data_IF_999352753221
#
_entry.id   IF_999352753221
#
_cell.length_a   1.000
_cell.length_b   1.000
_cell.length_c   1.000
_cell.angle_alpha   90.00
_cell.angle_beta   90.00
_cell.angle_gamma   90.00
#
_symmetry.space_group_name_H-M   'P 1'
#
loop_
_entity.id
_entity.type
_entity.pdbx_description
1 polymer ?
#
# COMPACT_ATOMS: atom_id res chain seq x y z
N UNK A 1 -36.00 -30.66 -34.91
CA UNK A 1 -34.02 -30.43 -35.98
C UNK A 1 -33.64 -29.78 -34.80
N UNK A 2 -33.02 -30.41 -33.81
CA UNK A 2 -32.55 -29.56 -32.88
C UNK A 2 -31.26 -28.38 -33.45
N UNK A 3 -31.33 -27.61 -33.19
CA UNK A 3 -30.07 -26.25 -33.70
C UNK A 3 -28.71 -26.77 -32.73
N UNK A 4 -27.62 -27.21 -33.86
CA UNK A 4 -25.99 -26.97 -33.30
C UNK A 4 -25.96 -25.87 -32.45
N UNK A 5 -25.62 -26.67 -30.92
CA UNK A 5 -24.93 -25.56 -30.05
C UNK A 5 -23.48 -25.50 -30.89
N UNK A 6 -23.17 -24.23 -31.05
CA UNK A 6 -22.22 -23.59 -31.39
C UNK A 6 -21.21 -23.51 -30.29
N UNK A 7 -20.43 -24.35 -30.08
CA UNK A 7 -19.28 -24.23 -28.90
C UNK A 7 -18.33 -23.25 -29.62
N UNK A 8 -18.40 -21.98 -29.45
CA UNK A 8 -17.06 -21.44 -29.56
C UNK A 8 -16.41 -21.17 -28.96
N UNK A 9 -15.15 -21.64 -28.70
CA UNK A 9 -13.73 -21.65 -27.65
C UNK A 9 -14.07 -20.65 -27.13
N UNK A 10 -14.37 -20.10 -25.83
CA UNK A 10 -13.49 -18.87 -25.47
C UNK A 10 -12.47 -18.86 -25.19
N UNK A 11 -11.79 -17.70 -25.78
CA UNK A 11 -9.96 -17.48 -25.54
C UNK A 11 -9.85 -17.87 -24.25
N UNK A 12 -8.30 -18.34 -23.60
CA UNK A 12 -8.51 -18.04 -22.25
C UNK A 12 -8.83 -16.63 -21.51
N UNK A 13 -9.32 -16.46 -20.32
CA UNK A 13 -9.47 -15.04 -20.45
C UNK A 13 -8.13 -14.75 -19.41
N UNK A 14 -7.67 -13.44 -19.74
CA UNK A 14 -6.54 -12.43 -19.75
C UNK A 14 -6.69 -12.27 -18.75
N UNK A 15 -6.53 -13.57 -17.45
CA UNK A 15 -6.26 -13.16 -15.87
C UNK A 15 -5.62 -11.93 -15.35
N UNK A 16 -6.50 -11.03 -15.10
CA UNK A 16 -6.26 -9.52 -15.00
C UNK A 16 -5.06 -9.46 -13.95
N UNK A 17 -4.99 -9.89 -12.81
CA UNK A 17 -4.23 -10.16 -11.98
C UNK A 17 -2.87 -11.31 -12.41
N UNK A 18 -2.66 -11.93 -13.14
CA UNK A 18 -1.73 -12.55 -14.07
C UNK A 18 -1.37 -10.87 -14.71
N UNK A 19 -1.73 -10.89 -15.21
CA UNK A 19 -1.10 -9.40 -16.42
C UNK A 19 -0.58 -8.53 -15.00
N UNK A 20 -1.27 -7.66 -13.60
CA UNK A 20 -0.90 -7.08 -12.80
C UNK A 20 0.40 -7.46 -12.54
N UNK A 21 0.68 -8.74 -12.06
CA UNK A 21 2.28 -9.34 -11.69
C UNK A 21 2.91 -8.92 -12.53
N UNK A 22 3.00 -9.19 -13.68
CA UNK A 22 4.16 -9.16 -14.73
C UNK A 22 4.50 -7.31 -15.03
N UNK A 23 3.39 -6.36 -14.26
CA UNK A 23 3.74 -5.10 -14.43
C UNK A 23 4.48 -4.51 -12.94
N UNK A 24 4.55 -5.40 -11.98
CA UNK A 24 5.71 -4.80 -10.86
C UNK A 24 6.54 -6.18 -11.38
N UNK A 25 6.72 -7.00 -11.57
CA UNK A 25 8.18 -7.85 -12.16
C UNK A 25 8.70 -7.03 -12.99
N UNK A 26 7.99 -6.21 -13.76
CA UNK A 26 8.82 -5.33 -14.80
C UNK A 26 9.54 -4.09 -13.73
N UNK A 27 8.80 -3.40 -13.34
CA UNK A 27 8.82 -2.07 -12.26
C UNK A 27 10.15 -2.65 -10.98
N UNK A 28 10.12 -3.79 -11.06
CA UNK A 28 11.35 -4.10 -9.39
C UNK A 28 12.65 -4.63 -10.41
N UNK A 29 12.23 -5.56 -11.60
CA UNK A 29 13.74 -6.16 -12.04
C UNK A 29 14.64 -4.39 -12.69
N UNK A 30 13.94 -3.72 -13.39
CA UNK A 30 14.38 -2.55 -13.78
C UNK A 30 14.50 -1.74 -12.63
N UNK A 31 14.12 -1.22 -11.59
CA UNK A 31 15.04 -1.01 -10.36
C UNK A 31 16.02 -1.78 -9.83
N UNK A 32 15.82 -3.00 -10.06
CA UNK A 32 16.70 -3.88 -9.20
C UNK A 32 18.58 -3.71 -9.62
N UNK A 33 18.21 -3.20 -10.77
CA UNK A 33 19.74 -2.78 -11.53
C UNK A 33 20.29 -1.64 -10.49
N UNK A 34 19.36 -0.15 -9.99
CA UNK A 34 19.92 0.17 -9.65
C UNK A 34 20.35 0.12 -7.64
N UNK A 35 19.95 -1.01 -7.13
CA UNK A 35 19.99 -1.23 -5.71
C UNK A 35 21.26 -1.08 -5.20
N UNK A 36 21.73 0.12 -4.18
CA UNK A 36 22.70 0.28 -4.13
C UNK A 36 23.50 0.93 -4.53
N UNK A 37 23.08 1.66 -5.45
CA UNK A 37 24.10 2.76 -6.08
C UNK A 37 24.19 4.10 -5.47
N UNK A 38 22.95 4.38 -4.74
CA UNK A 38 23.08 5.69 -4.09
C UNK A 38 22.14 6.53 -5.08
N UNK A 39 21.70 6.55 -6.07
CA UNK A 39 20.73 6.98 -7.36
C UNK A 39 19.54 6.55 -6.62
N UNK A 40 18.81 7.30 -6.16
CA UNK A 40 17.63 6.67 -5.93
C UNK A 40 16.07 7.47 -6.84
N UNK A 41 16.68 8.39 -7.19
CA UNK A 41 15.94 9.31 -8.35
C UNK A 41 15.71 8.57 -10.07
N UNK A 42 16.98 7.63 -10.24
CA UNK A 42 17.43 6.92 -11.43
C UNK A 42 17.00 5.56 -11.29
N UNK A 43 16.89 5.05 -10.43
CA UNK A 43 16.10 3.75 -9.86
C UNK A 43 14.83 3.81 -10.00
N UNK A 44 13.93 4.94 -9.33
CA UNK A 44 12.80 5.02 -9.27
C UNK A 44 12.12 5.55 -11.28
N UNK A 45 12.74 6.65 -11.92
CA UNK A 45 12.85 6.62 -12.61
C UNK A 45 12.34 5.46 -13.61
N UNK A 46 13.29 4.67 -13.96
CA UNK A 46 13.52 3.18 -14.50
C UNK A 46 12.26 2.06 -14.00
N UNK A 47 11.62 1.81 -13.04
CA UNK A 47 10.25 1.60 -12.10
C UNK A 47 9.73 2.14 -13.08
N UNK A 48 9.23 3.42 -13.22
CA UNK A 48 7.95 4.31 -13.59
C UNK A 48 8.10 3.64 -15.44
N UNK A 49 8.76 4.26 -15.93
CA UNK A 49 9.36 3.65 -17.18
C UNK A 49 8.43 2.22 -17.81
N UNK A 50 9.52 1.46 -16.93
CA UNK A 50 8.95 -0.24 -17.04
C UNK A 50 7.62 -0.32 -16.90
N UNK A 51 7.02 0.03 -15.48
CA UNK A 51 5.63 -0.01 -14.76
C UNK A 51 4.65 0.59 -15.83
N UNK A 52 4.99 1.53 -16.45
CA UNK A 52 3.98 2.38 -17.32
C UNK A 52 4.02 1.89 -19.15
N UNK A 53 5.16 0.85 -19.46
CA UNK A 53 5.04 0.33 -20.53
C UNK A 53 3.88 -0.83 -20.19
N UNK A 54 4.47 -1.52 -19.53
CA UNK A 54 3.63 -3.23 -19.15
C UNK A 54 2.01 -2.45 -18.99
N UNK A 55 1.91 -1.77 -17.91
CA UNK A 55 0.10 -1.42 -17.79
C UNK A 55 -0.23 -0.82 -18.65
N UNK A 56 0.57 -0.21 -19.46
CA UNK A 56 -0.66 -0.12 -20.41
C UNK A 56 -0.93 -1.00 -21.89
N UNK A 57 -0.47 -2.51 -21.33
CA UNK A 57 -1.08 -3.74 -22.43
C UNK A 57 -2.08 -4.49 -21.75
N UNK A 58 -2.11 -4.15 -20.60
CA UNK A 58 -2.96 -4.91 -19.63
C UNK A 58 -4.41 -4.73 -20.20
N UNK A 59 -5.28 -5.49 -20.27
CA UNK A 59 -6.81 -5.56 -20.69
C UNK A 59 -7.55 -4.50 -19.33
N UNK A 60 -7.96 -3.70 -19.38
CA UNK A 60 -8.55 -2.73 -18.23
C UNK A 60 -8.88 -1.54 -19.39
N UNK A 61 -9.77 -0.58 -18.62
CA UNK A 61 -10.00 1.11 -18.32
C UNK A 61 -9.37 1.43 -17.33
N UNK A 62 -8.04 1.22 -17.27
CA UNK A 62 -7.93 2.10 -15.65
C UNK A 62 -7.60 3.42 -15.62
N UNK A 63 -7.66 4.19 -14.74
CA UNK A 63 -7.22 5.68 -14.47
C UNK A 63 -6.38 5.71 -12.77
N UNK A 64 -5.43 5.98 -13.12
CA UNK A 64 -4.37 6.47 -11.93
C UNK A 64 -5.02 7.12 -10.97
N UNK A 65 -5.51 6.85 -10.07
CA UNK A 65 -5.81 7.58 -8.88
C UNK A 65 -4.91 7.97 -7.92
N UNK A 66 -4.31 7.13 -7.91
CA UNK A 66 -2.76 7.39 -7.28
C UNK A 66 -2.00 6.98 -7.64
N UNK A 67 -0.57 7.65 -8.11
CA UNK A 67 0.79 7.61 -8.64
C UNK A 67 1.40 8.84 -8.44
N UNK A 68 2.79 9.08 -9.23
CA UNK A 68 3.88 9.78 -9.00
C UNK A 68 3.43 11.53 -8.18
N UNK A 69 2.22 11.58 -9.10
CA UNK A 69 1.75 12.82 -8.55
C UNK A 69 1.04 13.60 -9.42
N UNK A 70 0.85 14.94 -9.58
CA UNK A 70 0.34 15.89 -10.36
C UNK A 70 0.46 16.24 -11.90
N UNK A 71 -0.39 15.80 -12.85
CA UNK A 71 0.02 15.91 -14.10
C UNK A 71 1.02 16.89 -14.51
N UNK A 72 1.17 17.94 -14.04
CA UNK A 72 2.39 18.52 -14.05
C UNK A 72 4.05 18.73 -13.61
N UNK A 73 3.72 17.45 -12.42
CA UNK A 73 4.81 16.88 -11.51
C UNK A 73 5.02 15.83 -12.06
N UNK A 74 4.63 15.14 -12.71
CA UNK A 74 5.34 13.84 -13.03
C UNK A 74 4.35 13.93 -14.40
N UNK A 75 5.70 13.07 -16.03
CA UNK A 75 5.16 13.20 -17.06
C UNK A 75 4.52 11.77 -17.09
N UNK A 76 4.68 10.69 -16.90
CA UNK A 76 3.55 9.44 -16.56
C UNK A 76 3.35 8.85 -15.16
N UNK A 77 2.32 8.09 -15.32
CA UNK A 77 1.71 7.36 -13.78
C UNK A 77 1.25 8.95 -12.88
N UNK A 78 0.85 9.73 -14.03
CA UNK A 78 0.26 11.26 -12.89
C UNK A 78 -1.33 10.66 -12.77
N UNK A 79 -1.57 11.63 -11.84
CA UNK A 79 -3.18 11.49 -11.26
C UNK A 79 -4.08 11.72 -12.26
N UNK A 80 -4.88 10.78 -12.60
CA UNK A 80 -6.02 11.19 -13.70
C UNK A 80 -5.11 10.72 -14.70
N UNK A 81 -4.35 9.95 -15.25
CA UNK A 81 -3.82 8.86 -16.60
C UNK A 81 -4.53 7.97 -16.93
N UNK A 82 -5.55 8.12 -17.84
CA UNK A 82 -5.82 6.43 -18.51
C UNK A 82 -4.73 5.51 -18.83
N UNK A 83 -4.73 4.32 -18.27
CA UNK A 83 -3.78 3.20 -18.34
C UNK A 83 -4.44 1.76 -18.57
N UNK A 84 -4.05 0.90 -18.94
CA UNK A 84 -4.65 -0.36 -19.75
C UNK A 84 -4.49 -0.02 -21.67
N UNK A 85 -4.48 -0.94 -22.14
CA UNK A 85 -5.24 -1.36 -23.51
C UNK A 85 -6.43 -0.68 -24.32
N UNK A 86 -8.12 0.21 -23.23
CA UNK A 86 -8.77 0.21 -22.87
C UNK A 86 -10.10 -0.64 -23.42
N UNK A 87 -9.64 -2.23 -23.38
CA UNK A 87 -10.23 -3.06 -23.37
C UNK A 87 -10.47 -3.84 -21.68
N UNK A 88 -11.12 -4.55 -21.77
CA UNK A 88 -11.85 -4.78 -20.37
C UNK A 88 -12.73 -3.79 -19.03
N UNK A 89 -12.39 -4.32 -17.85
CA UNK A 89 -13.44 -3.24 -16.86
C UNK A 89 -13.14 -2.14 -16.60
N UNK A 90 -13.64 -1.14 -16.09
CA UNK A 90 -13.30 -0.21 -15.58
C UNK A 90 -12.81 0.12 -14.18
N UNK A 91 -11.45 0.83 -13.65
CA UNK A 91 -10.94 0.70 -12.96
C UNK A 91 -10.14 1.48 -12.44
N UNK A 92 -10.17 1.84 -10.96
CA UNK A 92 -9.21 2.70 -10.55
C UNK A 92 -7.89 1.78 -10.11
N UNK A 93 -6.99 2.72 -10.42
CA UNK A 93 -5.09 1.99 -10.49
C UNK A 93 -4.59 3.32 -9.47
N UNK A 94 -3.96 2.63 -7.93
CA UNK A 94 -3.49 2.93 -7.54
C UNK A 94 -1.35 2.37 -7.50
N UNK A 95 -0.58 3.35 -8.15
CA UNK A 95 0.75 2.67 -8.07
C UNK A 95 1.66 3.05 -7.01
N UNK A 96 2.74 2.72 -6.86
CA UNK A 96 4.01 3.02 -6.62
C UNK A 96 5.02 2.29 -7.09
N UNK A 97 5.41 2.76 -7.71
CA UNK A 97 6.54 1.84 -8.89
C UNK A 97 7.93 1.23 -7.73
N UNK A 98 8.70 2.35 -6.74
CA UNK A 98 9.10 1.45 -6.07
C UNK A 98 8.35 2.40 -4.57
N UNK A 99 7.85 1.44 -3.74
CA UNK A 99 7.91 1.77 -2.42
C UNK A 99 9.44 1.68 -1.47
N UNK A 100 10.12 2.69 -0.83
CA UNK A 100 11.23 2.81 -0.63
C UNK A 100 12.39 2.95 -1.70
N UNK A 101 11.99 4.15 -2.07
CA UNK A 101 13.34 4.58 -3.02
C UNK A 101 14.55 4.70 -2.25
N UNK A 102 14.42 5.02 -0.89
CA UNK A 102 16.04 5.44 -0.16
C UNK A 102 16.34 4.19 0.18
N UNK A 103 14.95 2.68 0.38
CA UNK A 103 15.97 1.65 0.82
C UNK A 103 16.45 1.20 -0.31
N UNK A 104 16.11 1.34 -1.84
CA UNK A 104 16.50 0.24 -2.96
C UNK A 104 17.83 1.77 -2.91
N UNK A 105 18.03 2.63 -3.08
CA UNK A 105 19.41 3.43 -3.12
C UNK A 105 20.48 3.20 -2.45
N UNK A 106 20.14 2.43 -1.34
CA UNK A 106 21.23 1.89 0.12
C UNK A 106 21.75 1.10 -0.10
N UNK A 107 20.56 -0.24 -1.06
CA UNK A 107 20.66 -1.28 -0.88
C UNK A 107 20.16 -2.25 0.50
N UNK A 108 18.97 -1.81 1.26
CA UNK A 108 18.50 -2.24 2.41
C UNK A 108 17.36 -2.72 2.11
N UNK A 109 16.73 -3.40 2.94
CA UNK A 109 15.60 -4.81 2.66
C UNK A 109 14.35 -3.52 2.58
N UNK A 110 13.01 -4.37 2.39
CA UNK A 110 12.16 -3.81 1.88
C UNK A 110 11.83 -2.84 1.55
N UNK A 111 12.55 -2.24 -0.26
CA UNK A 111 12.04 -1.71 -1.18
C UNK A 111 10.96 -2.67 -2.33
N UNK A 112 10.26 -2.17 -2.11
CA UNK A 112 9.10 -3.30 -3.30
C UNK A 112 8.23 -2.10 -4.14
N UNK A 113 8.09 -3.12 -5.72
CA UNK A 113 7.35 -2.34 -6.33
C UNK A 113 5.56 -2.81 -6.03
N UNK A 114 4.86 -1.78 -6.28
CA UNK A 114 3.48 -1.83 -5.64
C UNK A 114 2.64 -1.31 -6.72
N UNK A 115 1.37 -2.17 -6.68
CA UNK A 115 0.64 -1.50 -7.35
C UNK A 115 -0.94 -1.92 -7.21
N UNK A 116 -1.97 -1.39 -6.98
CA UNK A 116 -3.56 -2.09 -6.76
C UNK A 116 -4.24 -1.43 -7.79
N UNK A 117 -5.44 -2.30 -7.58
CA UNK A 117 -6.47 -2.04 -8.76
C UNK A 117 -7.68 -2.66 -8.11
N UNK A 118 -8.64 -1.35 -8.26
CA UNK A 118 -10.27 -1.48 -7.80
C UNK A 118 -11.26 -1.48 -8.51
N UNK A 119 -12.32 -1.74 -8.48
CA UNK A 119 -13.52 -1.07 -9.26
C UNK A 119 -13.56 0.65 -9.51
N UNK A 120 -13.90 0.97 -10.45
CA UNK A 120 -14.24 2.39 -10.66
C UNK A 120 -14.84 3.23 -9.53
N UNK A 121 -14.08 4.35 -8.83
CA UNK A 121 -14.68 4.89 -7.75
C UNK A 121 -14.22 4.62 -6.54
N UNK A 122 -13.42 3.69 -6.39
CA UNK A 122 -14.00 2.72 -4.63
C UNK A 122 -12.44 3.05 -3.91
N UNK A 123 -11.42 3.56 -4.67
CA UNK A 123 -10.68 4.31 -4.14
C UNK A 123 -10.59 5.42 -3.46
N UNK A 124 -10.17 5.71 -2.13
CA UNK A 124 -10.19 7.41 -1.65
C UNK A 124 -9.29 8.17 -1.95
N UNK A 125 -9.55 9.28 -2.34
CA UNK A 125 -8.64 10.05 -3.26
C UNK A 125 -7.95 10.98 -1.78
N UNK A 126 -6.29 10.82 -2.02
CA UNK A 126 -5.51 10.98 -1.15
C UNK A 126 -5.63 12.51 -1.03
N UNK A 127 -5.66 14.05 -2.03
CA UNK A 127 -5.04 14.92 -2.35
C UNK A 127 -5.31 15.87 -1.18
N UNK A 128 -6.30 15.70 -0.40
CA UNK A 128 -6.78 16.64 1.00
C UNK A 128 -5.68 16.09 1.49
N UNK A 129 -5.49 15.32 2.38
CA UNK A 129 -4.36 15.21 3.54
C UNK A 129 -3.05 14.28 3.12
N UNK A 130 -2.09 14.80 3.06
CA UNK A 130 -0.84 14.07 2.22
C UNK A 130 -0.63 13.10 4.05
N UNK A 131 -1.01 12.69 4.98
CA UNK A 131 -0.04 12.07 6.20
C UNK A 131 -2.02 11.31 6.80
N UNK A 132 -1.66 10.01 7.02
CA UNK A 132 -2.58 9.15 7.73
C UNK A 132 -1.82 8.61 9.22
N UNK A 133 -2.60 8.68 10.42
CA UNK A 133 -2.41 7.48 10.99
C UNK A 133 -2.75 6.26 10.68
N UNK A 134 -2.28 5.25 11.17
CA UNK A 134 -2.58 3.62 10.19
C UNK A 134 -2.54 2.93 11.54
N UNK A 135 -3.55 1.89 11.70
CA UNK A 135 -3.42 0.62 12.44
C UNK A 135 -3.81 -0.62 11.31
N UNK A 136 -2.79 -1.37 11.14
CA UNK A 136 -2.56 -2.60 10.58
C UNK A 136 -2.43 -3.99 11.06
N UNK A 137 -3.62 -4.91 11.14
CA UNK A 137 -2.90 -6.10 11.38
C UNK A 137 -3.78 -7.31 10.96
N UNK A 138 -3.03 -8.49 10.62
CA UNK A 138 -3.43 -9.44 10.33
C UNK A 138 -5.06 -10.25 10.51
N UNK A 139 -5.57 -11.77 10.02
CA UNK A 139 -6.95 -11.06 10.04
C UNK A 139 -7.43 -11.94 11.39
N UNK A 140 -6.44 -12.78 12.03
CA UNK A 140 -6.74 -13.35 13.38
C UNK A 140 -7.17 -12.21 14.80
N UNK A 141 -6.45 -11.15 14.25
CA UNK A 141 -6.70 -9.60 15.49
C UNK A 141 -7.83 -8.47 14.58
N UNK A 142 -8.49 -8.96 13.64
CA UNK A 142 -9.16 -8.02 12.42
C UNK A 142 -9.97 -7.44 13.14
N UNK A 143 -10.58 -8.46 14.21
CA UNK A 143 -12.19 -7.37 14.73
C UNK A 143 -12.15 -7.07 16.21
N UNK A 144 -10.72 -7.24 16.44
CA UNK A 144 -10.68 -6.97 17.79
C UNK A 144 -9.78 -5.25 17.96
N UNK A 145 -9.15 -4.89 17.16
CA UNK A 145 -8.64 -3.87 17.08
C UNK A 145 -9.50 -2.38 16.99
N UNK A 146 -8.67 -1.13 17.68
CA UNK A 146 -9.37 0.29 17.53
C UNK A 146 -8.87 1.00 17.34
N UNK A 147 -8.08 1.85 16.44
CA UNK A 147 -7.45 3.14 16.31
C UNK A 147 -7.85 4.09 17.18
N UNK A 148 -8.62 4.23 17.86
CA UNK A 148 -9.24 5.06 18.75
C UNK A 148 -8.83 4.77 20.25
N UNK A 149 -9.13 3.56 20.13
CA UNK A 149 -8.19 3.14 21.95
C UNK A 149 -6.58 3.13 22.04
N UNK A 150 -6.64 2.88 23.59
CA UNK A 150 -4.83 3.39 23.71
C UNK A 150 -3.98 1.89 23.14
N UNK A 151 -2.88 2.52 22.67
CA UNK A 151 -2.11 1.21 22.52
C UNK A 151 -1.82 0.10 22.86
N UNK A 152 -1.63 0.24 24.57
CA UNK A 152 -1.86 -1.23 25.14
C UNK A 152 -2.68 -1.68 25.43
N UNK A 153 -4.60 -1.25 24.72
CA UNK A 153 -5.55 -2.09 24.71
C UNK A 153 -5.40 -3.07 23.29
N UNK A 154 -4.61 -2.29 22.01
CA UNK A 154 -4.73 -2.72 20.98
C UNK A 154 -3.42 -4.00 20.78
N UNK A 155 -2.44 -3.68 22.03
CA UNK A 155 -1.11 -4.56 22.16
C UNK A 155 -2.07 -6.17 22.63
N UNK A 156 -2.82 -6.17 23.65
CA UNK A 156 -2.87 -6.70 24.45
C UNK A 156 -4.27 -7.47 23.90
N UNK A 157 -4.93 -6.64 22.66
CA UNK A 157 -6.29 -7.15 21.78
C UNK A 157 -5.80 -8.51 20.84
N UNK A 158 -4.69 -8.02 20.24
CA UNK A 158 -3.60 -8.83 18.87
C UNK A 158 -2.70 -10.04 19.99
N UNK A 159 -2.50 -10.05 21.41
CA UNK A 159 -1.66 -10.75 21.87
C UNK A 159 -3.02 -12.03 22.21
N UNK A 160 -4.25 -11.59 22.95
CA UNK A 160 -5.11 -12.27 22.87
C UNK A 160 -6.18 -12.87 21.92
N UNK A 161 -5.62 -12.27 20.65
CA UNK A 161 -6.27 -13.09 19.78
C UNK A 161 -5.42 -14.34 18.78
N UNK A 162 -4.23 -14.05 18.89
CA UNK A 162 -3.17 -14.87 18.91
C UNK A 162 -3.12 -16.14 19.38
N UNK A 163 -3.38 -16.13 21.18
CA UNK A 163 -3.23 -16.77 21.85
C UNK A 163 -1.77 -16.48 22.60
N UNK A 164 -1.03 -15.62 22.59
CA UNK A 164 0.20 -15.24 23.05
C UNK A 164 0.52 -14.70 24.42
N UNK A 165 1.60 -14.48 24.83
CA UNK A 165 1.53 -13.11 25.91
C UNK A 165 1.79 -12.08 25.10
N UNK A 166 2.07 -10.92 26.02
CA UNK A 166 1.87 -9.36 25.38
C UNK A 166 3.29 -8.94 24.63
N UNK A 167 4.33 -9.47 25.31
CA UNK A 167 5.82 -9.74 24.82
C UNK A 167 5.92 -10.50 24.02
N UNK A 168 5.02 -11.06 22.79
CA UNK A 168 5.82 -12.05 22.19
C UNK A 168 4.83 -11.01 20.48
N UNK A 169 3.84 -10.24 21.03
CA UNK A 169 3.53 -9.36 19.79
C UNK A 169 4.75 -7.97 19.85
N UNK A 170 5.21 -8.34 18.35
CA UNK A 170 5.91 -6.99 17.52
C UNK A 170 4.96 -6.03 16.69
N UNK A 171 5.51 -4.90 17.34
CA UNK A 171 4.52 -3.63 16.60
C UNK A 171 6.02 -3.46 15.52
N UNK A 172 5.44 -2.92 14.02
CA UNK A 172 6.12 -2.51 12.96
C UNK A 172 6.04 -0.95 13.10
N UNK A 173 6.89 -0.08 13.27
CA UNK A 173 6.89 1.69 13.02
C UNK A 173 7.73 1.90 12.33
N UNK A 174 7.52 3.23 11.43
CA UNK A 174 8.62 4.15 11.20
C UNK A 174 9.18 4.73 12.23
N UNK A 175 10.58 4.89 11.65
CA UNK A 175 11.68 5.34 12.87
C UNK A 175 11.75 6.68 11.99
N UNK A 176 10.82 7.80 12.95
CA UNK A 176 10.75 9.07 12.67
C UNK A 176 10.51 9.98 14.31
N UNK A 177 10.51 11.03 14.19
CA UNK A 177 10.54 11.64 15.60
C UNK A 177 8.70 11.81 16.14
N UNK A 178 8.16 12.03 14.89
CA UNK A 178 6.81 12.15 15.23
C UNK A 178 6.17 10.92 15.63
N UNK A 179 7.01 10.09 15.89
CA UNK A 179 6.04 8.64 16.60
C UNK A 179 7.06 8.21 18.01
N UNK A 180 8.06 9.51 18.78
CA UNK A 180 8.36 9.16 19.70
C UNK A 180 7.85 8.78 21.11
N UNK A 181 6.22 9.39 21.22
CA UNK A 181 5.22 9.36 21.65
C UNK A 181 4.80 7.34 21.79
N UNK A 182 4.41 7.53 20.46
CA UNK A 182 3.98 5.99 20.48
C UNK A 182 4.91 5.13 20.40
N UNK A 183 6.77 5.22 20.34
CA UNK A 183 7.32 4.33 20.93
C UNK A 183 7.25 4.06 22.39
N UNK A 184 7.21 4.81 22.79
CA UNK A 184 6.93 4.95 24.48
C UNK A 184 5.83 4.08 24.69
N UNK A 185 4.61 4.80 24.67
CA UNK A 185 3.70 4.00 24.79
C UNK A 185 3.37 2.42 24.15
N UNK A 186 3.77 1.80 23.36
CA UNK A 186 4.22 0.30 23.11
C UNK A 186 5.08 0.01 23.91
N UNK A 187 6.23 0.24 24.71
CA UNK A 187 7.10 0.10 25.26
C UNK A 187 6.54 -0.47 26.90
N UNK A 188 6.01 0.74 26.84
CA UNK A 188 4.78 0.67 28.50
C UNK A 188 4.03 -0.22 28.28
N UNK A 189 3.59 -1.06 27.39
CA UNK A 189 2.60 -1.59 27.13
C UNK A 189 3.21 -3.34 27.21
N UNK A 190 4.77 -3.11 26.88
CA UNK A 190 5.12 -4.26 26.92
C UNK A 190 5.64 -5.11 26.04
N UNK A 191 5.35 -5.12 24.68
CA UNK A 191 5.62 -5.46 23.04
C UNK A 191 6.61 -4.83 23.01
N UNK A 192 7.20 -5.76 21.72
CA UNK A 192 8.58 -5.00 20.81
C UNK A 192 8.43 -4.47 19.42
N UNK A 193 9.19 -4.04 19.10
CA UNK A 193 9.28 -2.92 18.24
C UNK A 193 9.59 -3.31 16.95
N UNK A 194 9.44 -3.22 15.99
CA UNK A 194 10.74 -3.55 14.58
C UNK A 194 10.56 -1.99 14.31
N UNK A 195 11.48 -1.38 14.24
CA UNK A 195 11.52 -0.05 12.86
C UNK A 195 11.80 -0.29 11.66
N UNK A 196 11.27 0.88 10.94
CA UNK A 196 11.50 0.42 9.60
C UNK A 196 11.73 1.94 9.16
N UNK A 197 12.96 2.01 8.48
CA UNK A 197 13.19 3.62 7.83
C UNK A 197 12.26 4.17 7.31
N UNK A 198 11.85 3.52 5.81
CA UNK A 198 11.09 3.92 4.74
C UNK A 198 9.82 2.68 4.89
N UNK A 199 8.87 2.86 3.79
CA UNK A 199 8.46 1.21 3.35
C UNK A 199 7.30 1.10 4.11
N UNK A 200 6.51 1.46 4.41
CA UNK A 200 4.94 1.01 5.28
C UNK A 200 3.93 0.39 4.87
N UNK A 201 3.88 0.58 3.95
CA UNK A 201 3.15 -0.53 2.94
C UNK A 201 3.66 -1.94 2.90
N UNK A 202 5.31 -2.41 3.09
CA UNK A 202 5.68 -3.12 2.95
C UNK A 202 5.66 -4.39 4.67
N UNK A 203 5.76 -2.99 5.74
CA UNK A 203 5.29 -3.03 7.09
C UNK A 203 4.01 -4.10 7.36
N UNK A 204 2.94 -3.09 7.30
CA UNK A 204 1.79 -3.55 6.35
C UNK A 204 1.37 -4.80 6.04
N UNK A 205 1.94 -5.27 4.95
CA UNK A 205 1.90 -6.92 4.75
C UNK A 205 2.50 -7.60 5.41
N UNK A 206 3.96 -7.43 5.73
CA UNK A 206 4.22 -8.05 6.68
C UNK A 206 3.24 -8.37 8.32
N UNK A 207 2.26 -7.28 8.77
CA UNK A 207 1.68 -7.48 10.19
C UNK A 207 0.32 -8.56 9.67
N UNK A 208 -0.03 -8.37 8.28
CA UNK A 208 -0.59 -9.63 7.71
C UNK A 208 -0.49 -10.77 6.81
N UNK A 209 0.96 -10.94 7.86
CA UNK A 209 1.70 -12.50 6.82
C UNK A 209 1.88 -13.14 7.60
N UNK A 210 1.73 -14.58 7.71
CA UNK A 210 2.41 -15.61 8.60
C UNK A 210 4.31 -15.50 8.55
N UNK A 211 4.96 -15.68 9.64
CA UNK A 211 5.87 -15.83 9.53
C UNK A 211 6.56 -15.01 9.40
N UNK A 212 6.48 -13.51 9.13
CA UNK A 212 7.40 -12.57 9.12
C UNK A 212 7.77 -11.97 10.86
N UNK A 213 7.11 -12.21 11.39
CA UNK A 213 7.37 -12.01 12.93
C UNK A 213 6.91 -10.11 13.55
N UNK A 214 6.22 -9.87 12.53
CA UNK A 214 4.95 -8.42 13.18
C UNK A 214 4.11 -9.26 13.41
N UNK A 215 3.33 -8.49 13.98
CA UNK A 215 1.75 -8.75 14.48
C UNK A 215 0.89 -7.34 14.15
N UNK A 216 1.08 -5.99 14.30
CA UNK A 216 0.48 -5.16 14.28
C UNK A 216 1.43 -3.73 13.71
N UNK A 217 0.90 -2.81 12.44
CA UNK A 217 1.57 -1.94 12.01
C UNK A 217 0.66 -0.95 12.72
N UNK A 218 1.76 0.19 13.35
CA UNK A 218 0.97 1.26 14.08
C UNK A 218 2.10 2.51 13.54
N UNK A 219 1.32 3.88 13.15
CA UNK A 219 1.81 4.96 13.42
C UNK A 219 1.55 6.26 12.25
N UNK A 220 2.52 6.90 11.81
CA UNK A 220 1.79 7.91 10.51
C UNK A 220 2.89 7.76 9.84
N UNK A 221 1.86 7.73 8.45
CA UNK A 221 3.01 7.48 7.16
C UNK A 221 1.86 8.10 5.90
N UNK A 222 2.10 7.89 4.74
CA UNK A 222 1.53 9.12 2.88
C UNK A 222 0.23 8.22 3.23
N UNK A 223 -0.56 9.28 3.10
CA UNK A 223 -2.22 8.60 3.10
C UNK A 223 -2.08 7.60 1.70
N UNK A 224 -1.33 8.08 0.21
CA UNK A 224 -1.58 7.47 -1.03
C UNK A 224 -1.09 6.20 -0.95
N UNK A 225 -0.40 5.87 0.22
CA UNK A 225 0.24 4.42 0.14
C UNK A 225 -0.34 3.74 1.64
N UNK A 226 -1.31 4.60 2.39
CA UNK A 226 -2.79 4.24 2.87
C UNK A 226 -3.73 3.37 2.44
N UNK A 227 -3.52 3.95 1.41
CA UNK A 227 -4.96 3.71 0.25
C UNK A 227 -4.22 1.90 -0.98
N UNK A 228 -2.92 2.13 -1.16
CA UNK A 228 -2.29 0.62 -1.68
C UNK A 228 -2.42 -0.04 -0.37
N UNK A 229 -2.28 0.26 0.77
CA UNK A 229 -2.06 -0.67 1.48
C UNK A 229 -3.32 -1.47 2.35
N UNK A 230 -4.28 -0.47 1.99
CA UNK A 230 -5.78 -0.84 2.05
C UNK A 230 -6.38 -2.00 1.49
N UNK A 231 -6.06 -1.93 0.14
CA UNK A 231 -6.33 -3.05 -1.12
C UNK A 231 -5.60 -4.28 -0.79
N UNK A 232 -4.25 -3.91 -0.56
CA UNK A 232 -3.22 -5.28 -0.26
C UNK A 232 -4.08 -6.27 1.42
N UNK A 233 -4.50 -5.42 2.31
CA UNK A 233 -4.81 -5.94 3.20
C UNK A 233 -6.20 -6.54 3.58
N UNK A 234 -7.40 -5.78 2.63
CA UNK A 234 -8.50 -6.04 2.56
C UNK A 234 -8.53 -7.75 1.75
N UNK A 235 -7.33 -8.04 0.64
CA UNK A 235 -7.41 -9.05 -0.02
C UNK A 235 -6.60 -10.43 0.86
N UNK A 236 -5.82 -9.78 1.94
CA UNK A 236 -5.28 -10.64 2.81
C UNK A 236 -6.33 -11.26 4.48
N UNK A 237 -7.13 -10.79 4.15
CA UNK A 237 -8.13 -11.06 5.12
C UNK A 237 -8.11 -9.99 6.29
N UNK A 238 -7.16 -9.44 6.13
CA UNK A 238 -6.71 -8.26 7.64
C UNK A 238 -7.41 -6.83 7.42
N UNK A 239 -6.74 -6.03 8.79
CA UNK A 239 -7.57 -5.08 9.02
C UNK A 239 -6.99 -3.83 8.79
N UNK A 240 -7.39 -2.69 8.10
CA UNK A 240 -6.70 -1.51 8.02
C UNK A 240 -7.78 -0.09 8.73
N UNK A 241 -7.41 0.51 9.91
CA UNK A 241 -8.24 1.76 10.76
C UNK A 241 -7.12 2.79 10.10
N UNK A 242 -7.67 3.86 9.87
CA UNK A 242 -7.10 4.85 9.44
C UNK A 242 -7.53 6.69 9.96
N UNK A 243 -6.81 7.29 10.42
CA UNK A 243 -7.05 8.78 10.57
C UNK A 243 -6.43 9.96 9.85
N UNK A 244 -7.26 10.61 9.41
CA UNK A 244 -6.10 11.33 8.74
C UNK A 244 -5.40 12.50 9.13
N UNK A 245 -4.37 12.64 8.87
CA UNK A 245 -3.26 13.55 9.98
C UNK A 245 -3.31 15.19 9.21
N UNK A 246 -3.92 16.04 9.34
CA UNK A 246 -3.18 17.15 8.56
C UNK A 246 -2.81 17.95 9.42
N UNK A 247 -0.88 18.54 9.30
CA UNK A 247 -0.30 18.71 9.24
C UNK A 247 -0.64 20.34 9.47
N UNK A 248 -0.74 20.68 8.15
CA UNK A 248 -0.90 22.72 7.80
C UNK A 248 -2.70 23.20 7.74
N UNK A 249 -2.86 24.33 8.01
CA UNK A 249 -4.04 24.61 7.65
C UNK A 249 -4.73 24.67 6.39
N UNK A 250 -3.70 24.57 5.41
CA UNK A 250 -4.78 24.06 4.08
C UNK A 250 -4.86 22.83 3.96
N UNK A 251 -4.47 21.83 5.05
CA UNK A 251 -5.12 20.23 4.45
C UNK A 251 -6.34 20.35 5.58
N UNK A 252 -6.62 21.41 6.50
CA UNK A 252 -7.75 21.04 7.22
C UNK A 252 -8.89 21.76 6.34
N UNK A 253 -8.48 23.10 5.68
CA UNK A 253 -9.24 23.17 4.37
C UNK A 253 -9.90 22.63 3.55
N UNK A 254 -8.82 22.23 3.22
CA UNK A 254 -8.79 21.11 1.98
C UNK A 254 -9.71 19.42 2.32
N UNK A 255 -9.60 19.59 3.80
CA UNK A 255 -10.37 18.23 4.31
C UNK A 255 -11.67 18.62 4.50
N UNK A 256 -12.15 19.97 4.97
CA UNK A 256 -13.09 20.20 5.06
C UNK A 256 -13.99 20.52 4.09
N UNK A 257 -13.08 21.06 2.99
CA UNK A 257 -13.93 21.28 1.85
C UNK A 257 -14.52 19.75 0.98
N UNK A 258 -13.90 18.83 1.50
CA UNK A 258 -14.13 17.47 0.63
C UNK A 258 -14.99 16.83 1.39
N UNK A 259 -15.85 17.51 2.58
CA UNK A 259 -16.70 16.88 3.38
C UNK A 259 -16.11 15.91 4.50
N UNK A 260 -14.75 15.98 5.13
CA UNK A 260 -14.25 14.97 5.89
C UNK A 260 -14.26 16.11 7.68
#
# INVERSE_FOLDING_TARGET
MSKPVVHVPEAPDRNLAMELVRVTEAAAMAAGRWVGRGDKNGGDGAAVDAMRQLIGTVSMRGVVVIGEGEKDEAPMLFNGEEVGCGEGPECDVAVDPIDGTTLMAKGMPNAIAVMAVAERGTMYDPSSVFYMEKLVTGPDAADVVDITAPVAYNVQAVAKAKGGAVEDVTVCLLDRPRHEDLVREVREAGARITFISDGDVAGAVMACSEGTGVDLLLGIGGTPEGIITACAVKCLGGTIQAKLWPQKKSEFVNAAAAGL
#
